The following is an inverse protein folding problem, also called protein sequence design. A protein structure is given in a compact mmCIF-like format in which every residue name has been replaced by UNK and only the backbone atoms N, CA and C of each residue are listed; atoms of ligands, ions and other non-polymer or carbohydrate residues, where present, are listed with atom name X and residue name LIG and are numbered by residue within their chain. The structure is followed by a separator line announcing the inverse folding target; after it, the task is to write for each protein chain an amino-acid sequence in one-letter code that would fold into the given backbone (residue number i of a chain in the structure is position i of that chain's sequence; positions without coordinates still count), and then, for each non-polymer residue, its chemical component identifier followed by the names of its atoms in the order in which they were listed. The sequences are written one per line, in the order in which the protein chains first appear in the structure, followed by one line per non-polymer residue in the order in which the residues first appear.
data_IF_825194037925
#
_entry.id   IF_825194037925
#
_cell.length_a   1.000
_cell.length_b   1.000
_cell.length_c   1.000
_cell.angle_alpha   90.00
_cell.angle_beta   90.00
_cell.angle_gamma   90.00
#
_symmetry.space_group_name_H-M   'P 1'
#
loop_
_entity.id
_entity.type
_entity.pdbx_description
1 polymer ?
#
# COMPACT_ATOMS: atom_id res chain seq x y z
N UNK A 1 2.45 -22.41 9.47
CA UNK A 1 1.51 -21.24 9.35
C UNK A 1 1.01 -20.91 7.93
N UNK A 2 -0.49 -21.21 7.51
CA UNK A 2 -0.72 -20.99 6.42
C UNK A 2 -0.76 -19.09 6.19
N UNK A 3 -0.12 -18.77 4.77
CA UNK A 3 -0.44 -17.47 4.71
C UNK A 3 -0.71 -17.30 3.77
N UNK A 4 -1.98 -16.47 3.88
CA UNK A 4 -3.49 -15.93 2.97
C UNK A 4 -3.05 -14.76 2.84
N UNK A 5 -4.11 -14.16 1.56
CA UNK A 5 -4.35 -13.06 1.27
C UNK A 5 -5.59 -12.28 1.08
N UNK A 6 -5.32 -11.11 1.68
CA UNK A 6 -6.41 -10.30 2.04
C UNK A 6 -6.47 -8.70 2.04
N UNK A 7 -7.30 -8.33 1.09
CA UNK A 7 -6.87 -6.35 1.20
C UNK A 7 -7.67 -6.20 2.24
N UNK A 8 -7.45 -4.90 3.23
CA UNK A 8 -7.98 -4.18 4.59
C UNK A 8 -9.07 -3.61 4.20
N UNK A 9 -9.62 -4.28 5.17
CA UNK A 9 -11.55 -3.53 4.93
C UNK A 9 -11.47 -1.86 4.95
N UNK A 10 -10.73 -1.48 6.02
CA UNK A 10 -10.31 -0.15 6.07
C UNK A 10 -9.75 0.43 4.58
N UNK A 11 -8.98 -0.04 3.97
CA UNK A 11 -8.10 0.35 3.19
C UNK A 11 -9.29 0.17 2.00
N UNK A 12 -10.26 -0.33 1.78
CA UNK A 12 -11.84 -0.73 0.91
C UNK A 12 -12.49 0.52 0.91
N UNK A 13 -12.70 0.75 1.90
CA UNK A 13 -13.56 1.48 2.68
C UNK A 13 -12.98 3.34 2.44
N UNK A 14 -11.47 3.49 2.29
CA UNK A 14 -10.80 4.90 2.11
C UNK A 14 -10.88 4.78 0.57
N UNK A 15 -10.65 3.96 0.17
CA UNK A 15 -10.76 4.16 -1.53
C UNK A 15 -11.84 4.56 -2.21
N UNK A 16 -12.94 4.07 -1.05
CA UNK A 16 -14.28 4.42 -1.34
C UNK A 16 -14.39 6.30 -1.50
N UNK A 17 -13.70 6.47 -0.40
CA UNK A 17 -13.94 7.88 0.30
C UNK A 17 -12.63 8.79 -0.52
N UNK A 18 -11.84 8.62 -1.52
CA UNK A 18 -10.71 8.44 -2.29
C UNK A 18 -9.94 9.23 -1.26
N UNK A 19 -9.43 8.61 -0.50
CA UNK A 19 -8.23 9.10 1.06
C UNK A 19 -7.01 8.63 0.25
N UNK A 20 -6.74 7.32 -0.81
CA UNK A 20 -5.59 7.22 -1.19
C UNK A 20 -5.65 7.53 -2.59
N UNK A 21 -4.61 8.07 -3.38
CA UNK A 21 -4.23 8.58 -4.76
C UNK A 21 -2.86 7.86 -4.89
N UNK A 22 -3.15 6.91 -6.44
CA UNK A 22 -1.80 6.06 -6.55
C UNK A 22 -1.36 7.00 -7.92
N UNK A 23 -1.45 8.07 -8.24
CA UNK A 23 -1.00 8.71 -9.30
C UNK A 23 0.66 8.86 -9.14
N UNK A 24 1.05 9.05 -9.93
CA UNK A 24 3.19 8.90 -9.90
C UNK A 24 3.21 10.39 -9.35
N UNK A 25 4.20 10.63 -8.65
CA UNK A 25 4.93 11.70 -7.72
C UNK A 25 4.63 11.36 -6.15
N UNK A 26 5.19 11.94 -5.41
CA UNK A 26 4.64 11.66 -4.11
C UNK A 26 4.62 13.22 -3.07
N UNK A 27 3.53 13.58 -2.08
CA UNK A 27 3.99 14.32 -1.30
C UNK A 27 2.38 15.02 -0.79
N UNK A 28 1.64 13.59 -0.90
CA UNK A 28 0.35 14.22 -0.07
C UNK A 28 -0.36 14.57 -0.74
N UNK A 29 -0.98 13.61 -1.79
CA UNK A 29 -2.18 13.19 -2.41
C UNK A 29 -3.30 13.28 -1.70
N UNK A 30 -4.11 13.96 -1.77
CA UNK A 30 -5.50 13.99 -1.49
C UNK A 30 -6.46 13.93 -2.53
N UNK A 31 -7.75 13.93 -2.30
CA UNK A 31 -8.62 13.82 -3.27
C UNK A 31 -8.65 14.60 -4.67
N UNK A 32 -7.79 15.15 -4.66
CA UNK A 32 -7.68 15.95 -6.20
C UNK A 32 -6.99 15.24 -7.07
N UNK A 33 -7.78 15.41 -8.10
CA UNK A 33 -6.84 14.51 -9.40
C UNK A 33 -5.30 15.30 -10.09
N UNK A 34 -5.48 16.41 -9.65
CA UNK A 34 -4.17 16.80 -10.37
C UNK A 34 -2.61 17.17 -9.28
N UNK A 35 -2.75 16.67 -8.19
CA UNK A 35 -1.90 16.65 -7.00
C UNK A 35 -1.07 15.06 -7.19
N UNK A 36 0.35 15.36 -6.56
CA UNK A 36 0.80 14.06 -6.45
C UNK A 36 0.17 13.04 -5.29
N UNK A 37 0.51 11.81 -5.75
CA UNK A 37 -0.21 10.49 -5.33
C UNK A 37 0.70 10.67 -3.77
N UNK A 38 0.05 9.70 -2.88
CA UNK A 38 0.48 9.29 -1.46
C UNK A 38 2.02 8.95 -1.87
N UNK A 39 2.38 8.29 -0.44
CA UNK A 39 3.82 7.59 -0.65
C UNK A 39 3.46 6.50 -0.59
N UNK A 40 3.84 5.25 -0.56
CA UNK A 40 3.47 4.08 -0.20
C UNK A 40 4.79 2.89 -0.14
N UNK A 41 5.00 2.04 0.97
CA UNK A 41 5.99 1.39 0.72
C UNK A 41 5.73 0.32 1.36
N UNK A 42 6.36 -0.78 0.57
CA UNK A 42 6.10 -2.13 0.64
C UNK A 42 7.32 -2.70 1.83
N UNK A 43 6.52 -3.85 3.41
CA UNK A 43 6.73 -4.26 4.22
C UNK A 43 6.90 -5.35 4.34
N UNK A 44 7.85 -5.84 4.45
CA UNK A 44 8.30 -7.47 4.73
C UNK A 44 7.60 -8.18 6.27
N UNK A 45 6.85 -9.23 6.30
CA UNK A 45 6.54 -9.41 7.85
C UNK A 45 6.90 -10.92 7.78
N UNK A 46 7.00 -11.62 9.02
CA UNK A 46 7.40 -13.07 8.89
C UNK A 46 6.12 -13.82 9.21
N UNK A 47 6.10 -15.35 8.71
CA UNK A 47 5.07 -16.24 9.18
C UNK A 47 4.02 -15.85 10.38
N UNK A 48 4.71 -15.25 11.36
CA UNK A 48 4.16 -15.18 12.64
C UNK A 48 3.54 -13.91 12.68
N UNK A 49 3.16 -12.92 11.53
CA UNK A 49 2.44 -11.92 11.52
C UNK A 49 0.93 -12.25 11.34
N UNK A 50 0.33 -11.87 12.34
CA UNK A 50 -1.20 -12.01 12.00
C UNK A 50 -1.73 -10.74 11.64
N UNK A 51 -1.84 -10.39 10.16
CA UNK A 51 -2.32 -9.79 9.07
C UNK A 51 -3.42 -9.90 8.47
N UNK A 52 -4.61 -9.08 8.49
CA UNK A 52 -5.94 -9.96 7.43
C UNK A 52 -6.50 -8.80 7.41
N UNK A 53 -7.65 -9.16 6.94
CA UNK A 53 -8.43 -7.96 5.96
C UNK A 53 -9.09 -6.86 7.09
N UNK A 54 -8.90 -6.85 9.15
CA UNK A 54 -9.16 -6.39 9.35
C UNK A 54 -8.04 -5.19 10.16
N UNK A 55 -6.62 -5.73 9.76
CA UNK A 55 -5.42 -4.74 9.67
C UNK A 55 -6.01 -3.40 9.33
N UNK A 56 -5.41 -2.22 10.65
CA UNK A 56 -5.87 -0.83 10.27
C UNK A 56 -4.54 -0.40 10.47
N UNK A 57 -3.48 -0.96 10.97
CA UNK A 57 -2.33 0.40 11.44
C UNK A 57 -0.68 -0.62 10.85
N UNK A 58 0.12 -0.08 10.25
CA UNK A 58 1.23 -0.70 10.52
C UNK A 58 1.86 -1.09 11.93
N UNK A 59 2.53 -1.91 12.33
CA UNK A 59 3.22 -2.11 13.08
C UNK A 59 4.16 -3.30 12.95
N UNK A 60 5.45 -2.73 13.85
CA UNK A 60 6.97 -3.57 13.89
C UNK A 60 6.44 -5.49 14.09
N UNK A 61 5.49 -5.34 14.90
CA UNK A 61 5.28 -6.93 15.11
C UNK A 61 5.72 -8.07 14.09
N UNK A 62 6.74 -8.77 14.91
CA UNK A 62 6.64 -9.60 13.66
C UNK A 62 6.89 -9.01 12.43
N UNK A 63 7.80 -8.25 11.84
CA UNK A 63 8.22 -6.97 10.94
C UNK A 63 9.67 -8.05 10.54
N UNK A 64 9.77 -8.25 9.41
CA UNK A 64 11.12 -8.74 9.16
C UNK A 64 12.72 -7.77 9.44
N UNK A 65 13.57 -8.33 10.39
CA UNK A 65 15.03 -7.87 10.40
C UNK A 65 15.86 -7.97 10.07
N UNK A 66 17.27 -6.92 10.22
CA UNK A 66 18.30 -7.69 9.34
C UNK A 66 19.10 -7.06 8.44
N UNK A 67 20.01 -7.46 7.98
CA UNK A 67 21.18 -6.67 7.26
C UNK A 67 20.37 -6.58 5.73
N UNK A 68 20.40 -5.41 5.25
CA UNK A 68 19.71 -5.09 4.17
C UNK A 68 18.24 -4.83 4.25
N UNK A 69 17.32 -4.86 5.20
CA UNK A 69 16.37 -4.49 5.67
C UNK A 69 15.38 -3.27 6.25
N UNK A 70 15.15 -2.80 6.29
CA UNK A 70 14.46 -1.06 7.07
C UNK A 70 13.12 -1.04 7.48
N UNK A 71 13.27 -1.20 8.57
CA UNK A 71 11.85 -1.41 9.56
C UNK A 71 11.05 -0.39 8.82
N UNK A 72 9.71 -0.54 8.48
CA UNK A 72 8.60 0.07 7.83
C UNK A 72 8.61 0.04 6.19
N UNK A 73 10.20 -0.78 5.88
CA UNK A 73 9.84 -1.31 5.06
C UNK A 73 10.26 -0.18 3.47
N UNK A 74 10.51 -0.83 2.08
CA UNK A 74 10.95 -0.02 1.12
C UNK A 74 10.25 1.14 0.33
N UNK A 75 10.39 2.12 0.19
CA UNK A 75 9.29 3.35 -0.68
C UNK A 75 9.19 2.88 -2.04
N UNK A 76 7.87 2.76 -2.58
CA UNK A 76 7.23 2.34 -3.97
C UNK A 76 6.87 3.77 -4.94
N UNK A 77 7.70 2.97 -6.18
CA UNK A 77 7.23 4.34 -6.88
C UNK A 77 6.03 4.60 -7.56
N UNK A 78 4.91 5.31 -7.55
CA UNK A 78 4.04 5.46 -8.41
C UNK A 78 4.31 5.48 -9.67
N UNK A 79 3.17 4.98 -10.71
CA UNK A 79 2.70 4.64 -11.96
C UNK A 79 1.59 5.52 -11.60
N UNK A 80 1.21 6.74 -12.48
CA UNK A 80 0.02 6.92 -12.42
C UNK A 80 -0.97 5.68 -13.31
N UNK A 81 -2.32 5.33 -12.88
CA UNK A 81 -3.37 5.00 -13.41
C UNK A 81 -3.61 4.94 -14.50
N UNK A 82 -3.72 3.44 -15.14
CA UNK A 82 -4.27 3.82 -16.16
C UNK A 82 -5.40 2.77 -16.91
N UNK A 83 -5.62 2.71 -17.98
CA UNK A 83 -6.64 1.72 -18.17
C UNK A 83 -6.60 0.86 -19.30
N UNK A 84 -7.62 -0.08 -19.55
CA UNK A 84 -6.91 -1.21 -20.78
C UNK A 84 -8.26 -1.85 -21.12
N UNK A 85 -9.01 -1.46 -21.85
CA UNK A 85 -10.57 -1.39 -22.20
C UNK A 85 -11.29 -0.76 -21.13
N UNK A 86 -11.62 -2.06 -20.55
CA UNK A 86 -13.01 -1.90 -19.43
C UNK A 86 -12.09 -1.66 -18.20
N UNK A 87 -11.08 -1.99 -18.11
CA UNK A 87 -10.41 -2.42 -16.34
C UNK A 87 -9.18 -0.93 -16.20
N UNK A 88 -9.49 -1.36 -14.74
CA UNK A 88 -8.43 0.35 -14.40
C UNK A 88 -7.55 -0.61 -13.82
N UNK A 89 -6.20 0.18 -13.98
CA UNK A 89 -4.92 -0.87 -13.43
C UNK A 89 -3.72 0.41 -12.36
N UNK A 90 -3.55 0.32 -11.47
CA UNK A 90 -2.16 0.63 -10.86
C UNK A 90 -1.28 -0.42 -10.80
N UNK A 91 0.06 0.24 -10.35
CA UNK A 91 1.26 -0.36 -10.29
C UNK A 91 2.07 0.41 -9.99
N UNK A 92 3.58 0.09 -9.55
CA UNK A 92 4.49 0.67 -8.64
C UNK A 92 5.81 0.20 -9.72
N UNK A 93 6.52 0.77 -9.51
CA UNK A 93 7.70 0.72 -10.49
C UNK A 93 8.83 0.31 -9.39
#
# INVERSE_FOLDING_TARGET
MAITQAMCTSFKKEILQGVHNFTSGSGGGTTTTTGSGNAFKIALYTSSASLSATTTLYSTTNEVSGTGYTAGGAALTNVTPTTSSTTALTDFS
#
